data_IF_228529825767
#
_entry.id   IF_228529825767
#
_cell.length_a   1.000
_cell.length_b   1.000
_cell.length_c   1.000
_cell.angle_alpha   90.00
_cell.angle_beta   90.00
_cell.angle_gamma   90.00
#
_symmetry.space_group_name_H-M   'P 1'
#
loop_
_entity.id
_entity.type
_entity.pdbx_description
1 polymer ?
#
# COMPACT_ATOMS: atom_id res chain seq x y z
N UNK A 1 -9.58 -8.22 -5.01
CA UNK A 1 -8.14 -8.58 -5.12
C UNK A 1 -7.64 -9.13 -2.92
N UNK A 2 -7.38 -10.79 -3.51
CA UNK A 2 -6.92 -10.88 -2.37
C UNK A 2 -6.03 -9.82 -1.45
N UNK A 3 -5.65 -9.77 0.25
CA UNK A 3 -4.68 -8.83 0.39
C UNK A 3 -3.57 -9.65 0.80
N UNK A 4 -2.15 -9.93 0.08
CA UNK A 4 -0.84 -10.62 -0.04
C UNK A 4 -0.77 -10.45 2.12
N UNK A 5 -1.18 -9.12 2.87
CA UNK A 5 -0.44 -9.35 4.04
C UNK A 5 -1.84 -10.40 5.17
N UNK A 6 -2.69 -10.64 4.48
CA UNK A 6 -3.82 -11.22 5.71
C UNK A 6 -3.90 -12.48 4.93
N UNK A 7 -3.79 -12.89 3.29
CA UNK A 7 -4.96 -13.64 2.61
C UNK A 7 -5.96 -13.70 2.18
N UNK A 8 -7.23 -12.47 2.88
CA UNK A 8 -8.77 -12.77 3.16
C UNK A 8 -8.44 -11.03 2.08
N UNK A 9 -10.24 -11.28 1.43
CA UNK A 9 -10.33 -10.52 -0.19
C UNK A 9 -11.91 -9.69 0.90
N UNK A 10 -11.96 -8.45 1.73
CA UNK A 10 -12.47 -7.91 2.25
C UNK A 10 -13.11 -6.91 1.88
N UNK A 11 -14.20 -7.07 0.48
CA UNK A 11 -15.03 -5.74 -0.03
C UNK A 11 -15.28 -4.96 0.50
N UNK A 12 -15.01 -4.85 1.76
CA UNK A 12 -15.71 -3.53 2.59
C UNK A 12 -14.53 -2.53 3.34
N UNK A 13 -13.12 -3.47 3.67
CA UNK A 13 -12.48 -2.24 3.80
C UNK A 13 -11.81 -1.81 2.73
N UNK A 14 -11.13 -0.20 3.71
CA UNK A 14 -10.37 1.00 2.48
C UNK A 14 -9.09 0.08 2.54
N UNK A 15 -8.61 0.08 1.32
CA UNK A 15 -7.88 -0.44 0.77
C UNK A 15 -6.77 0.37 -0.03
N UNK A 16 -5.56 0.33 -0.30
CA UNK A 16 -4.33 0.81 -1.20
C UNK A 16 -3.73 0.09 -1.87
N UNK A 17 -3.75 0.49 -2.93
CA UNK A 17 -2.89 0.49 -4.30
C UNK A 17 -1.70 0.36 -4.22
N UNK A 18 -0.56 -0.56 -4.28
CA UNK A 18 1.28 -0.27 -4.65
C UNK A 18 1.24 -0.02 -6.28
N UNK A 19 1.75 1.36 -6.12
CA UNK A 19 1.60 1.46 -7.17
C UNK A 19 3.07 1.34 -8.35
N UNK A 20 4.15 0.45 -7.86
CA UNK A 20 5.10 0.02 -8.37
C UNK A 20 4.44 -1.52 -8.48
N UNK A 21 4.01 -1.92 -7.92
CA UNK A 21 3.35 -4.00 -7.98
C UNK A 21 1.93 -3.93 -8.51
N UNK A 22 1.25 -3.12 -8.32
CA UNK A 22 -0.20 -2.69 -8.44
C UNK A 22 -1.40 -3.64 -7.49
N UNK A 23 -0.18 -4.25 -6.05
CA UNK A 23 -0.97 -5.18 -5.96
C UNK A 23 -1.81 -4.28 -4.48
N UNK A 24 -3.00 -5.49 -4.34
CA UNK A 24 -3.85 -4.29 -3.05
C UNK A 24 -3.29 -4.85 -1.54
N UNK A 25 -3.64 -3.45 -0.85
CA UNK A 25 -3.39 -3.84 0.78
C UNK A 25 -4.51 -3.34 1.51
N UNK A 26 -5.15 -3.47 2.38
CA UNK A 26 -5.48 -3.30 3.51
C UNK A 26 -5.37 -2.14 3.88
N UNK A 27 -5.52 -1.22 4.44
CA UNK A 27 -4.91 0.06 4.85
C UNK A 27 -4.43 -0.67 6.57
N UNK A 28 -5.44 -1.21 7.40
CA UNK A 28 -4.74 -2.09 8.85
C UNK A 28 -3.91 -2.82 8.48
N UNK A 29 -3.62 -3.61 7.26
CA UNK A 29 -2.23 -4.68 7.02
C UNK A 29 -1.28 -4.23 6.95
N UNK A 30 -1.18 -2.74 6.50
CA UNK A 30 0.26 -2.24 6.01
C UNK A 30 0.41 -0.93 7.27
N UNK A 31 -0.20 -1.02 8.19
CA UNK A 31 -0.54 0.08 9.02
C UNK A 31 -0.46 1.58 8.82
N UNK A 32 -1.40 2.26 7.41
CA UNK A 32 -1.82 3.09 7.10
C UNK A 32 -3.11 3.45 8.07
N UNK A 33 -2.73 4.51 9.13
CA UNK A 33 -4.05 5.15 9.44
C UNK A 33 -5.07 5.68 8.92
N UNK A 34 -4.61 6.41 8.12
CA UNK A 34 -4.91 7.91 7.59
C UNK A 34 -5.14 7.70 6.03
N UNK A 35 -5.94 8.37 5.31
CA UNK A 35 -6.79 8.40 3.81
C UNK A 35 -5.08 8.71 2.82
N UNK A 36 -4.47 8.39 2.29
CA UNK A 36 -3.38 9.24 1.70
C UNK A 36 -3.69 9.94 1.05
N UNK A 37 -3.75 11.24 0.48
CA UNK A 37 -4.03 12.46 -0.37
C UNK A 37 -3.91 11.71 -1.92
N UNK A 38 -5.11 11.97 -2.46
CA UNK A 38 -5.26 11.56 -3.67
C UNK A 38 -4.53 11.60 -4.76
N UNK A 39 -3.17 12.45 -4.51
CA UNK A 39 -2.43 12.46 -5.33
C UNK A 39 -0.94 12.28 -5.04
N UNK A 40 -0.79 11.12 -3.98
CA UNK A 40 0.21 10.79 -3.11
C UNK A 40 0.76 8.80 -3.36
N UNK A 41 1.49 8.82 -4.12
CA UNK A 41 2.09 7.45 -4.63
C UNK A 41 2.07 6.71 -3.10
N UNK A 42 1.79 5.84 -3.10
CA UNK A 42 2.05 4.75 -2.10
C UNK A 42 2.58 3.25 -2.62
N UNK A 43 3.50 2.67 -1.27
CA UNK A 43 4.47 1.75 -2.09
C UNK A 43 4.42 0.43 -1.33
N UNK A 44 4.69 -0.39 -0.87
CA UNK A 44 4.45 -1.63 0.16
C UNK A 44 5.50 -1.79 0.33
N UNK A 45 5.48 -2.54 1.59
CA UNK A 45 7.54 -2.19 2.10
C UNK A 45 7.80 -3.53 1.38
N UNK A 46 7.42 -4.33 0.69
CA UNK A 46 8.48 -5.04 -0.14
C UNK A 46 8.46 -4.36 -1.55
N UNK A 47 8.17 -3.37 -1.98
CA UNK A 47 8.76 -2.43 -3.06
C UNK A 47 9.95 -1.51 -2.41
N UNK A 48 9.29 -0.85 -1.25
CA UNK A 48 10.62 0.13 -0.28
C UNK A 48 11.89 -1.06 -0.08
N UNK A 49 11.91 -2.05 0.40
CA UNK A 49 12.93 -3.11 0.82
C UNK A 49 13.77 -3.29 -0.42
N UNK A 50 13.35 -3.37 -1.73
CA UNK A 50 13.26 -3.64 -2.86
C UNK A 50 14.41 -2.70 -3.56
N UNK A 51 13.76 -0.97 -2.99
CA UNK A 51 14.03 0.31 -3.57
C UNK A 51 13.87 1.58 -2.64
N UNK A 52 15.13 1.49 -1.88
CA UNK A 52 14.64 2.94 -0.72
C UNK A 52 14.80 3.82 -1.44
N UNK A 53 14.44 3.94 -2.65
CA UNK A 53 14.74 5.59 -3.27
C UNK A 53 12.93 6.15 -3.08
N UNK A 54 12.43 5.04 -3.39
CA UNK A 54 10.82 4.97 -3.27
C UNK A 54 10.25 5.82 -2.07
N UNK A 55 11.27 5.86 -0.76
CA UNK A 55 10.92 5.81 0.55
C UNK A 55 10.86 7.69 0.27
N UNK A 56 11.88 8.08 -0.23
CA UNK A 56 11.83 9.72 -0.45
C UNK A 56 10.84 10.64 -1.14
N UNK A 57 9.74 9.78 -2.10
CA UNK A 57 9.46 10.94 -3.06
C UNK A 57 8.13 11.70 -2.45
N UNK A 58 7.93 12.27 -0.75
CA UNK A 58 7.11 13.37 -0.48
C UNK A 58 7.57 14.67 -0.37
N UNK A 59 8.92 14.77 -1.28
CA UNK A 59 9.45 16.09 -1.24
C UNK A 59 9.09 16.87 -2.11
#
# INVERSE_FOLDING_TARGET
WICPSCGFSDGKSPAVVCQKCNEWHHWTCVSLCNVPPGDMDWYCVRCLNQDPTLRNQTK
#
